data_IF_386695663151
#
_entry.id   IF_386695663151
#
_cell.length_a   1.000
_cell.length_b   1.000
_cell.length_c   1.000
_cell.angle_alpha   90.00
_cell.angle_beta   90.00
_cell.angle_gamma   90.00
#
_symmetry.space_group_name_H-M   'P 1'
#
loop_
_entity.id
_entity.type
_entity.pdbx_description
1 polymer ?
#
# COMPACT_ATOMS: atom_id res chain seq x y z
N UNK A 1 23.54 9.34 9.05
CA UNK A 1 22.06 8.89 8.63
C UNK A 1 22.10 7.22 8.92
N UNK A 2 20.93 6.72 9.67
CA UNK A 2 21.27 5.03 9.65
C UNK A 2 21.01 4.17 8.12
N UNK A 3 21.69 3.41 8.01
CA UNK A 3 21.88 2.83 6.84
C UNK A 3 20.04 2.01 6.92
N UNK A 4 19.27 2.67 6.26
CA UNK A 4 18.23 1.98 5.99
C UNK A 4 17.87 1.46 4.42
N UNK A 5 17.64 -0.44 4.72
CA UNK A 5 17.65 -0.77 3.42
C UNK A 5 16.35 -0.54 2.80
N UNK A 6 15.46 -0.23 3.65
CA UNK A 6 14.05 -0.20 2.68
C UNK A 6 13.33 1.29 3.51
N UNK A 7 12.50 2.23 2.95
CA UNK A 7 11.43 3.54 2.83
C UNK A 7 10.58 3.61 1.72
N UNK A 8 9.59 3.87 2.42
CA UNK A 8 8.37 4.03 2.06
C UNK A 8 7.51 5.63 2.21
N UNK A 9 7.11 6.26 1.13
CA UNK A 9 6.87 7.54 0.92
C UNK A 9 5.26 7.57 0.20
N UNK A 10 5.12 9.05 0.17
CA UNK A 10 3.38 9.01 -0.34
C UNK A 10 3.86 10.78 -0.48
N UNK A 11 3.00 11.31 -1.71
CA UNK A 11 2.68 12.39 -2.06
C UNK A 11 1.15 12.47 -2.22
N UNK A 12 0.39 13.24 -1.27
CA UNK A 12 -1.12 13.03 -0.72
C UNK A 12 -1.68 14.14 -1.88
N UNK A 13 -2.26 13.41 -2.70
CA UNK A 13 -3.72 14.91 -3.55
C UNK A 13 -4.87 14.64 -2.76
N UNK A 14 -5.01 15.20 -1.86
CA UNK A 14 -6.31 15.79 -1.13
C UNK A 14 -7.55 15.29 -2.07
N UNK A 15 -8.11 14.29 -2.08
CA UNK A 15 -9.37 14.36 -2.84
C UNK A 15 -10.47 13.82 -1.64
N UNK A 16 -10.31 13.65 -0.47
CA UNK A 16 -11.15 13.65 0.23
C UNK A 16 -10.77 13.63 1.77
N UNK A 17 -11.25 14.35 2.52
CA UNK A 17 -10.77 14.69 3.74
C UNK A 17 -10.82 15.90 4.38
N UNK A 18 -10.06 16.54 5.61
CA UNK A 18 -9.65 17.48 6.19
C UNK A 18 -7.90 17.63 5.79
N UNK A 19 -7.76 19.06 5.23
CA UNK A 19 -6.36 19.48 5.01
C UNK A 19 -5.40 19.33 6.29
N UNK A 20 -5.89 18.30 7.17
CA UNK A 20 -5.29 17.97 8.70
C UNK A 20 -3.87 17.29 8.39
N UNK A 21 -2.72 18.05 9.33
CA UNK A 21 -1.69 16.99 9.04
C UNK A 21 -1.78 15.61 10.04
N UNK A 22 -3.10 15.12 10.21
CA UNK A 22 -3.13 14.06 10.80
C UNK A 22 -3.38 13.16 9.66
N UNK A 23 -3.98 14.02 8.65
CA UNK A 23 -4.34 13.02 7.21
C UNK A 23 -3.26 12.89 6.36
N UNK A 24 -1.89 13.05 7.13
CA UNK A 24 -0.90 13.04 6.30
C UNK A 24 0.03 10.94 6.11
N UNK A 25 0.50 10.47 5.64
CA UNK A 25 1.09 9.42 4.93
C UNK A 25 2.28 9.59 5.16
N UNK A 26 3.11 8.26 5.64
CA UNK A 26 2.87 7.05 6.27
C UNK A 26 1.61 7.38 7.32
N UNK A 27 0.75 6.23 7.08
CA UNK A 27 -0.07 6.25 8.61
C UNK A 27 0.91 5.62 9.45
N UNK A 28 1.36 5.36 10.63
CA UNK A 28 2.30 4.55 11.13
C UNK A 28 1.85 4.06 12.85
N UNK A 29 2.16 3.38 12.97
CA UNK A 29 2.01 3.03 14.57
C UNK A 29 2.96 1.88 14.92
N UNK A 30 2.73 1.71 16.52
CA UNK A 30 3.25 0.28 16.98
C UNK A 30 2.36 -0.32 18.07
N UNK A 31 2.49 -1.85 17.50
CA UNK A 31 1.27 -2.61 18.37
C UNK A 31 2.30 -3.90 18.27
N UNK A 32 1.23 -5.26 18.81
CA UNK A 32 1.74 -6.32 19.01
C UNK A 32 3.23 -6.64 18.42
N UNK A 33 3.40 -6.46 17.32
CA UNK A 33 4.28 -7.31 16.37
C UNK A 33 5.25 -5.90 16.19
N UNK A 34 5.08 -4.92 16.64
CA UNK A 34 6.37 -4.14 16.72
C UNK A 34 5.65 -2.75 15.69
N UNK A 35 6.45 -1.77 14.97
CA UNK A 35 6.50 -0.99 14.49
C UNK A 35 5.70 -1.35 12.55
N UNK A 36 4.47 -0.45 12.62
CA UNK A 36 4.62 -0.49 11.00
C UNK A 36 4.12 0.66 10.42
N UNK A 37 4.13 1.13 9.45
CA UNK A 37 3.86 2.39 8.44
C UNK A 37 3.77 1.79 7.18
N UNK A 38 1.81 2.58 6.98
CA UNK A 38 1.70 2.24 5.74
C UNK A 38 1.25 3.12 4.95
N UNK A 39 1.43 3.47 3.79
CA UNK A 39 0.80 4.33 2.51
C UNK A 39 -0.12 3.54 1.50
N UNK A 40 -0.94 4.58 1.33
CA UNK A 40 -2.66 3.72 0.42
C UNK A 40 -2.70 5.01 -0.97
N UNK A 41 -2.85 4.70 -1.81
CA UNK A 41 -2.89 5.07 -3.15
C UNK A 41 -4.66 4.87 -4.15
N UNK A 42 -5.73 4.87 -3.03
CA UNK A 42 -7.16 4.23 -3.47
C UNK A 42 -8.17 4.84 -2.68
N UNK A 43 -9.19 4.22 -2.75
CA UNK A 43 -10.51 4.55 -1.77
C UNK A 43 -11.19 3.44 -1.52
N UNK A 44 -11.41 3.18 -0.15
CA UNK A 44 -12.07 2.05 0.12
C UNK A 44 -13.45 2.62 0.37
N UNK A 45 -14.37 1.43 -0.39
CA UNK A 45 -16.30 2.14 -0.92
C UNK A 45 -16.67 1.61 0.98
N UNK A 46 -16.02 0.61 1.32
CA UNK A 46 -16.90 0.47 2.90
C UNK A 46 -15.80 0.90 4.43
N UNK A 47 -15.76 2.37 3.67
CA UNK A 47 -14.79 2.28 4.92
C UNK A 47 -15.27 3.44 5.96
N UNK A 48 -16.80 3.30 5.72
CA UNK A 48 -17.54 3.92 7.55
C UNK A 48 -17.76 2.55 7.67
N UNK A 49 -18.72 1.27 7.17
CA UNK A 49 -18.76 0.51 7.82
C UNK A 49 -18.05 -0.26 8.55
N UNK A 50 -16.23 0.01 8.41
CA UNK A 50 -15.34 -0.93 8.55
C UNK A 50 -14.88 -0.43 9.94
N UNK A 51 -15.25 1.06 10.16
CA UNK A 51 -14.69 2.07 10.92
C UNK A 51 -15.56 1.72 12.17
N UNK A 52 -16.78 1.90 11.95
CA UNK A 52 -18.03 1.96 12.84
C UNK A 52 -17.54 1.30 13.42
N UNK A 53 -17.17 -0.66 12.78
CA UNK A 53 -17.28 -1.59 13.52
C UNK A 53 -16.14 -1.68 14.58
N UNK A 54 -15.13 -1.01 14.06
CA UNK A 54 -13.58 -0.56 14.50
C UNK A 54 -13.88 0.06 15.68
N UNK A 55 -14.55 1.01 15.83
CA UNK A 55 -14.95 1.67 16.92
C UNK A 55 -16.02 1.01 17.89
N UNK A 56 -16.88 0.32 17.51
CA UNK A 56 -17.67 -0.41 18.83
C UNK A 56 -17.00 -1.30 19.41
N UNK A 57 -15.57 -2.10 18.66
CA UNK A 57 -14.93 -2.90 19.32
C UNK A 57 -13.55 -2.44 20.03
N UNK A 58 -13.43 -0.66 19.89
CA UNK A 58 -13.24 0.17 21.21
C UNK A 58 -11.91 0.41 20.30
N UNK A 59 -11.53 0.49 19.09
CA UNK A 59 -10.20 1.39 18.47
C UNK A 59 -10.89 2.43 18.39
N UNK A 60 -9.74 3.46 18.88
CA UNK A 60 -9.35 4.88 18.71
C UNK A 60 -8.72 5.68 16.95
N UNK A 61 -9.47 6.80 16.66
CA UNK A 61 -8.77 6.77 15.45
C UNK A 61 -8.46 7.93 15.79
N UNK A 62 -7.35 8.43 15.20
CA UNK A 62 -6.65 10.30 14.86
C UNK A 62 -7.08 10.89 13.94
N UNK A 63 -7.14 9.76 12.82
CA UNK A 63 -7.25 10.64 11.40
C UNK A 63 -8.68 10.38 11.00
N UNK A 64 -9.24 10.91 9.51
CA UNK A 64 -10.52 10.69 8.88
C UNK A 64 -9.94 9.47 7.62
N UNK A 65 -8.79 9.04 7.44
CA UNK A 65 -8.21 8.46 6.03
C UNK A 65 -8.98 6.75 6.62
N UNK A 66 -9.30 6.13 5.21
CA UNK A 66 -9.30 4.73 5.28
C UNK A 66 -8.69 3.91 5.70
N UNK A 67 -6.89 4.43 5.21
CA UNK A 67 -5.57 3.83 5.92
C UNK A 67 -5.51 3.67 7.39
N UNK A 68 -6.11 4.42 8.10
CA UNK A 68 -6.05 4.02 9.31
C UNK A 68 -7.34 2.55 9.67
N UNK A 69 -7.89 2.30 8.87
CA UNK A 69 -8.61 1.36 9.35
C UNK A 69 -8.52 0.11 8.78
N UNK A 70 -7.27 -0.28 7.68
CA UNK A 70 -6.51 -0.98 7.36
C UNK A 70 -5.51 -1.11 8.92
N UNK A 71 -4.92 -0.02 9.32
CA UNK A 71 -4.16 -0.34 10.33
C UNK A 71 -5.17 -0.99 11.50
N UNK A 72 -6.01 -0.57 11.95
CA UNK A 72 -6.28 -1.23 12.89
C UNK A 72 -7.17 -2.96 13.00
N UNK A 73 -7.31 -2.82 11.48
CA UNK A 73 -7.65 -4.39 10.89
C UNK A 73 -6.47 -5.27 11.38
N UNK A 74 -5.38 -4.96 10.92
CA UNK A 74 -3.93 -5.81 10.81
C UNK A 74 -3.41 -5.73 12.60
N UNK A 75 -3.53 -4.64 12.80
CA UNK A 75 -3.15 -4.92 14.51
C UNK A 75 -4.58 -5.54 15.62
N UNK A 76 -5.51 -5.64 15.15
CA UNK A 76 -6.34 -6.05 15.72
C UNK A 76 -6.78 -7.63 15.48
N UNK A 77 -5.88 -8.08 14.86
CA UNK A 77 -5.43 -9.78 13.96
C UNK A 77 -5.18 -10.60 15.05
N UNK A 78 -5.19 -11.63 14.73
CA UNK A 78 -4.50 -12.49 16.15
C UNK A 78 -3.68 -13.71 15.26
N UNK A 79 -3.93 -13.42 14.06
CA UNK A 79 -2.59 -14.04 13.62
C UNK A 79 -1.23 -14.02 13.93
N UNK A 80 -0.60 -15.25 13.81
CA UNK A 80 1.07 -15.24 14.38
C UNK A 80 1.92 -14.07 13.75
N UNK A 81 1.77 -14.32 12.90
CA UNK A 81 2.90 -13.40 11.89
C UNK A 81 2.22 -12.06 10.55
N UNK A 82 2.88 -10.87 10.54
CA UNK A 82 2.34 -9.97 9.76
C UNK A 82 1.49 -9.94 8.27
N UNK A 83 2.46 -11.03 7.48
CA UNK A 83 1.81 -11.45 6.54
C UNK A 83 0.14 -11.98 6.39
N UNK A 84 0.05 -12.85 7.48
CA UNK A 84 -0.90 -13.44 7.69
C UNK A 84 -2.66 -12.45 8.04
N UNK A 85 -2.25 -11.34 8.91
CA UNK A 85 -2.49 -10.38 9.34
C UNK A 85 -2.85 -9.27 8.23
N UNK A 86 -2.22 -8.97 7.36
CA UNK A 86 -1.98 -8.50 6.26
C UNK A 86 -3.43 -8.69 5.44
N UNK A 87 -3.24 -10.05 5.09
CA UNK A 87 -3.81 -11.01 4.30
C UNK A 87 -5.64 -10.80 4.79
N UNK A 88 -5.64 -11.36 6.33
CA UNK A 88 -7.02 -11.38 7.06
C UNK A 88 -7.54 -10.06 7.09
N UNK A 89 -6.80 -8.41 6.91
CA UNK A 89 -7.36 -7.28 6.51
C UNK A 89 -7.71 -7.03 5.42
N UNK A 90 -6.64 -7.94 4.60
CA UNK A 90 -7.59 -7.30 3.41
C UNK A 90 -9.06 -8.18 2.96
N UNK A 91 -9.29 -9.09 3.56
CA UNK A 91 -10.04 -9.97 2.93
C UNK A 91 -11.44 -8.57 3.65
N UNK A 92 -11.24 -8.08 4.35
CA UNK A 92 -12.46 -7.27 5.01
C UNK A 92 -12.72 -5.88 4.78
N UNK A 93 -11.97 -5.16 3.49
CA UNK A 93 -11.66 -4.14 2.73
C UNK A 93 -12.49 -4.15 1.27
N UNK A 94 -12.95 -3.60 0.43
CA UNK A 94 -13.66 -3.64 -0.05
C UNK A 94 -12.98 -1.87 -1.26
N UNK A 95 -12.41 -1.88 -2.36
CA UNK A 95 -12.40 -0.96 -3.34
C UNK A 95 -11.57 -0.82 -3.56
N UNK A 96 -10.81 0.08 -4.52
CA UNK A 96 -9.89 0.12 -4.94
C UNK A 96 -8.19 0.70 -4.00
N UNK A 97 -7.16 -0.35 -3.86
CA UNK A 97 -5.62 0.16 -3.20
C UNK A 97 -4.47 -0.72 -3.78
N UNK A 98 -3.84 0.44 -3.30
CA UNK A 98 -2.30 0.18 -3.89
C UNK A 98 -1.58 0.72 -3.13
N UNK A 99 -1.10 -0.55 -1.96
CA UNK A 99 -0.55 -0.80 0.20
C UNK A 99 0.67 -1.16 -0.25
N UNK A 100 1.49 0.02 0.16
CA UNK A 100 2.92 -0.25 1.08
C UNK A 100 3.00 -0.76 2.49
N UNK A 101 3.34 -1.49 2.88
CA UNK A 101 3.24 -1.55 4.14
C UNK A 101 4.61 -2.22 4.50
N UNK A 102 5.38 -1.43 5.44
CA UNK A 102 6.79 -1.30 5.99
C UNK A 102 6.25 -1.75 7.28
N UNK A 103 7.33 -3.10 7.47
CA UNK A 103 7.86 -2.97 9.27
C UNK A 103 9.17 -3.12 9.51
N UNK A 104 9.72 -3.21 10.27
CA UNK A 104 11.16 -3.15 10.43
C UNK A 104 12.52 -3.97 9.63
N UNK A 105 11.49 -5.28 9.18
CA UNK A 105 12.63 -6.23 8.26
C UNK A 105 11.76 -6.67 7.07
N UNK A 106 10.29 -6.08 6.95
CA UNK A 106 9.54 -6.58 5.33
C UNK A 106 9.34 -5.60 4.81
N UNK A 107 9.12 -5.20 3.83
CA UNK A 107 8.11 -4.14 2.83
C UNK A 107 7.03 -5.14 1.96
N UNK A 108 5.61 -4.94 2.54
CA UNK A 108 4.68 -5.77 1.45
C UNK A 108 4.26 -4.55 0.44
N UNK A 109 4.32 -5.10 -0.55
CA UNK A 109 3.41 -4.54 -1.87
C UNK A 109 2.25 -5.11 -2.18
N UNK A 110 1.06 -4.62 -2.18
CA UNK A 110 -0.36 -5.15 -2.60
C UNK A 110 -0.90 -4.42 -3.75
N UNK A 111 -1.58 -4.82 -4.91
CA UNK A 111 -2.31 -4.26 -5.40
C UNK A 111 -3.96 -4.97 -5.07
N UNK A 112 -5.14 -4.34 -5.25
CA UNK A 112 -6.30 -4.40 -5.22
C UNK A 112 -6.79 -5.40 -6.37
N UNK A 113 -7.84 -6.87 -6.44
CA UNK A 113 -7.99 -7.81 -7.17
C UNK A 113 -9.01 -7.33 -8.53
N UNK A 114 -8.73 -6.00 -8.78
CA UNK A 114 -9.34 -5.30 -10.19
C UNK A 114 -7.99 -4.29 -10.91
N UNK A 115 -6.97 -4.55 -10.27
CA UNK A 115 -6.15 -3.38 -10.38
C UNK A 115 -6.83 -2.03 -10.80
N UNK A 116 -7.28 -1.18 -9.63
CA UNK A 116 -7.65 0.07 -10.83
C UNK A 116 -6.82 0.87 -10.74
N UNK A 117 -6.11 1.02 -9.86
CA UNK A 117 -4.80 2.16 -9.84
C UNK A 117 -3.49 1.40 -10.00
N UNK A 118 -2.29 2.01 -10.38
CA UNK A 118 -1.60 1.49 -11.09
C UNK A 118 -0.41 1.48 -9.99
N UNK A 119 0.21 0.41 -10.41
CA UNK A 119 1.33 0.14 -9.07
C UNK A 119 2.54 -0.88 -10.10
N UNK A 120 3.72 -0.41 -10.28
CA UNK A 120 5.08 -0.87 -11.01
C UNK A 120 6.05 -0.98 -10.06
N UNK A 121 6.85 -1.80 -10.88
CA UNK A 121 7.87 -2.24 -10.51
C UNK A 121 9.73 -1.88 -11.00
N UNK A 122 10.35 -1.36 -10.84
CA UNK A 122 11.59 -0.83 -11.19
C UNK A 122 12.86 -1.55 -10.55
N UNK A 123 13.99 -1.95 -11.26
CA UNK A 123 15.29 -2.40 -10.55
C UNK A 123 16.18 -0.99 -10.79
N UNK A 124 16.88 -1.15 -9.55
CA UNK A 124 18.18 0.09 -9.49
C UNK A 124 19.08 -0.31 -10.06
N UNK A 125 20.05 0.52 -10.54
CA UNK A 125 21.84 0.23 -11.16
C UNK A 125 22.38 -0.80 -9.66
N UNK A 126 22.37 -0.26 -8.30
CA UNK A 126 23.04 -1.01 -8.08
C UNK A 126 22.16 -2.51 -7.21
N UNK A 127 21.09 -2.42 -7.89
CA UNK A 127 20.42 -4.08 -7.20
C UNK A 127 19.06 -3.54 -6.81
N UNK A 128 18.74 -2.88 -6.05
CA UNK A 128 17.38 -2.35 -5.18
C UNK A 128 16.54 -2.44 -6.09
N UNK A 129 15.11 -2.22 -6.05
CA UNK A 129 14.14 -2.44 -6.08
C UNK A 129 13.46 -1.20 -5.94
N UNK A 130 12.48 -0.24 -6.89
CA UNK A 130 11.47 0.77 -6.37
C UNK A 130 10.47 -0.04 -6.53
N UNK A 131 9.29 0.22 -6.15
CA UNK A 131 7.93 0.24 -6.53
C UNK A 131 7.33 1.90 -6.30
N UNK A 132 6.51 2.42 -7.33
CA UNK A 132 5.86 3.64 -7.63
C UNK A 132 4.43 3.94 -8.58
N UNK A 133 3.90 4.31 -8.09
CA UNK A 133 2.13 4.25 -8.78
C UNK A 133 2.25 4.38 -10.16
N UNK A 134 3.72 5.65 -10.31
CA UNK A 134 3.84 5.93 -12.03
C UNK A 134 5.00 5.48 -12.57
N UNK A 135 5.62 5.23 -13.65
CA UNK A 135 6.45 4.44 -14.08
C UNK A 135 7.42 6.08 -14.82
N UNK A 136 7.13 7.20 -14.57
CA UNK A 136 7.62 8.08 -14.71
C UNK A 136 8.86 8.58 -13.53
N UNK A 137 8.26 8.05 -12.12
CA UNK A 137 9.38 7.81 -11.44
C UNK A 137 10.79 7.04 -11.48
N UNK A 138 10.44 6.04 -11.86
CA UNK A 138 11.84 5.18 -12.38
C UNK A 138 12.64 6.17 -12.72
N UNK A 139 12.73 6.96 -14.37
CA UNK A 139 13.31 7.78 -15.10
C UNK A 139 14.24 8.97 -14.30
N UNK A 140 13.62 9.57 -12.95
CA UNK A 140 13.98 9.81 -11.66
C UNK A 140 15.06 9.84 -11.17
N UNK A 141 15.32 8.09 -10.98
CA UNK A 141 16.22 7.73 -9.94
C UNK A 141 17.14 6.60 -11.08
N UNK A 142 17.04 6.72 -12.27
CA UNK A 142 17.66 6.19 -13.16
C UNK A 142 17.84 4.09 -13.09
N UNK A 143 16.21 3.56 -12.52
CA UNK A 143 15.71 2.47 -12.74
C UNK A 143 15.15 2.27 -14.01
N UNK A 144 15.56 0.79 -14.30
CA UNK A 144 14.71 0.44 -15.46
C UNK A 144 13.27 -0.63 -14.62
N UNK A 145 12.16 -0.31 -15.38
CA UNK A 145 11.12 -1.22 -15.52
C UNK A 145 11.05 -2.33 -15.53
N UNK A 146 10.46 -3.09 -14.53
CA UNK A 146 10.28 -4.85 -14.65
C UNK A 146 9.38 -5.33 -15.43
N UNK A 147 8.27 -4.99 -14.57
CA UNK A 147 6.89 -4.81 -14.42
C UNK A 147 5.96 -4.22 -13.92
N UNK A 148 4.58 -4.05 -13.89
CA UNK A 148 3.29 -4.28 -13.13
C UNK A 148 3.08 -4.96 -12.02
N UNK A 149 2.79 -4.67 -10.85
CA UNK A 149 2.20 -5.67 -9.67
C UNK A 149 0.60 -6.19 -10.40
N UNK A 150 0.80 -7.28 -10.45
CA UNK A 150 -0.49 -7.58 -10.85
C UNK A 150 -1.55 -7.92 -10.03
N UNK A 151 -3.16 -7.38 -10.38
CA UNK A 151 -4.33 -7.65 -9.89
C UNK A 151 -4.29 -8.62 -8.63
N UNK A 152 -4.58 -8.39 -7.62
CA UNK A 152 -4.66 -9.30 -6.63
C UNK A 152 -3.45 -9.79 -5.96
N UNK A 153 -2.42 -9.56 -6.55
CA UNK A 153 -0.58 -9.66 -6.07
C UNK A 153 -0.53 -9.19 -4.93
N UNK A 154 0.30 -9.95 -3.67
CA UNK A 154 1.03 -9.29 -2.83
C UNK A 154 2.53 -9.21 -3.17
N UNK A 155 3.32 -8.59 -2.96
CA UNK A 155 4.73 -8.47 -3.26
C UNK A 155 5.87 -8.24 -1.80
N UNK A 156 6.24 -9.38 -1.56
CA UNK A 156 7.14 -9.24 -0.37
C UNK A 156 8.83 -8.74 -0.52
N UNK A 157 9.16 -7.75 -0.01
CA UNK A 157 11.00 -7.61 0.32
C UNK A 157 11.12 -7.50 1.13
N UNK A 158 12.30 -8.28 1.65
CA UNK A 158 12.75 -8.95 3.01
C UNK A 158 14.16 -8.44 3.16
N UNK A 159 14.48 -7.58 4.46
CA UNK A 159 16.00 -7.33 4.32
C UNK A 159 17.04 -8.59 4.05
N UNK A 160 18.14 -8.08 3.54
CA UNK A 160 19.04 -9.22 3.57
C UNK A 160 18.64 -10.10 1.86
N UNK A 161 17.72 -9.99 1.66
CA UNK A 161 17.37 -10.79 0.44
C UNK A 161 17.30 -9.88 -1.25
N UNK A 162 17.93 -10.22 -2.06
CA UNK A 162 18.17 -9.91 -3.40
C UNK A 162 17.35 -9.91 -4.34
N UNK A 163 16.01 -10.90 -3.85
CA UNK A 163 14.83 -11.15 -4.58
C UNK A 163 13.46 -10.65 -3.84
N UNK A 164 12.15 -10.38 -4.20
CA UNK A 164 11.21 -10.43 -3.78
C UNK A 164 10.56 -12.02 -4.39
N UNK A 165 9.36 -12.03 -3.04
CA UNK A 165 8.63 -13.33 -3.27
C UNK A 165 7.49 -12.47 -3.75
N UNK A 166 6.62 -12.83 -4.61
CA UNK A 166 5.09 -13.06 -5.10
C UNK A 166 4.07 -13.85 -4.71
N UNK A 167 3.24 -13.35 -4.13
CA UNK A 167 1.79 -14.07 -3.81
C UNK A 167 0.91 -13.93 -3.97
N UNK A 168 0.03 -14.53 -4.97
CA UNK A 168 -1.50 -14.43 -5.36
C UNK A 168 -2.24 -14.47 -4.26
N UNK A 169 -3.08 -13.26 -3.78
CA UNK A 169 -3.74 -13.71 -3.01
C UNK A 169 -5.30 -13.59 -3.01
N UNK A 170 -5.87 -12.95 -4.35
CA UNK A 170 -6.94 -12.95 -4.41
C UNK A 170 -7.05 -13.47 -5.83
N UNK A 171 -8.22 -14.09 -6.28
CA UNK A 171 -8.18 -14.46 -8.40
C UNK A 171 -8.41 -13.10 -8.83
N UNK A 172 -7.54 -12.90 -9.65
CA UNK A 172 -7.83 -11.20 -10.26
C UNK A 172 -9.04 -11.45 -11.36
N UNK A 173 -9.53 -10.39 -10.68
CA UNK A 173 -11.00 -10.18 -11.88
C UNK A 173 -10.92 -9.35 -13.02
N UNK A 174 -11.57 -9.29 -13.35
CA UNK A 174 -11.45 -8.67 -14.95
C UNK A 174 -11.04 -6.73 -14.70
N UNK A 175 -10.19 -6.77 -15.02
CA UNK A 175 -9.39 -5.58 -15.11
C UNK A 175 -9.93 -4.26 -15.50
N UNK A 176 -10.30 -3.16 -14.36
CA UNK A 176 -10.76 -1.91 -14.21
C UNK A 176 -9.71 -0.87 -14.21
N UNK A 177 -9.80 -0.28 -15.34
CA UNK A 177 -8.88 0.84 -15.36
C UNK A 177 -9.59 2.13 -14.63
N UNK A 178 -9.15 2.72 -13.78
CA UNK A 178 -9.51 4.31 -13.18
C UNK A 178 -9.48 5.02 -14.66
N UNK A 179 -10.40 5.99 -15.28
CA UNK A 179 -10.47 6.43 -16.34
C UNK A 179 -9.86 8.04 -16.18
N UNK A 180 -9.93 8.51 -14.66
CA UNK A 180 -9.52 9.41 -13.84
C UNK A 180 -8.09 9.22 -14.43
N UNK A 181 -6.88 7.99 -13.54
CA UNK A 181 -5.82 7.84 -14.21
C UNK A 181 -5.34 8.69 -15.44
N UNK A 182 -6.26 7.99 -16.57
CA UNK A 182 -5.46 8.79 -17.90
C UNK A 182 -5.76 9.89 -17.84
N UNK A 183 -6.50 10.39 -17.94
CA UNK A 183 -7.73 11.80 -18.07
C UNK A 183 -6.75 13.07 -17.36
N UNK A 184 -6.45 12.30 -15.54
CA UNK A 184 -5.90 13.44 -14.45
C UNK A 184 -4.95 13.26 -13.52
N UNK A 185 -4.61 12.16 -13.24
CA UNK A 185 -3.57 11.94 -12.32
C UNK A 185 -2.17 11.22 -12.73
N UNK A 186 -2.71 10.63 -14.16
CA UNK A 186 -1.29 10.16 -14.18
C UNK A 186 -0.43 11.48 -15.18
N UNK A 187 0.83 11.47 -15.47
CA UNK A 187 1.46 12.12 -15.80
C UNK A 187 1.92 11.77 -17.37
N UNK A 188 1.90 12.86 -18.43
CA UNK A 188 2.20 11.87 -20.13
C UNK A 188 3.04 11.57 -20.21
N UNK A 189 4.43 11.32 -19.36
CA UNK A 189 5.75 10.35 -19.63
C UNK A 189 5.35 9.30 -18.71
N UNK A 190 4.27 8.86 -18.28
CA UNK A 190 4.22 7.48 -17.30
C UNK A 190 3.64 6.19 -18.49
N UNK A 191 4.36 5.27 -18.45
CA UNK A 191 3.73 4.20 -19.59
C UNK A 191 2.84 3.09 -18.74
#
# INVERSE_FOLDING_TARGET
LPICQMAIGHNRYSTAGSDSVLDAQPVSAKYSLGEISIVHNGNLINKHEVRERLIEDGAIFQSNMDTENILHLIAKSKKENLQDRIIEALEQIVGAYCLLILSRSKMFVVRDPYGIRPLSIGRLKDGGYIVASETCAFDLVGATYVRDVAPGEMIVFEEGKSAFKSIELFEAKDPRLCAFEYIYFARPDSM
#
